data_IF_265974796023
#
_entry.id   IF_265974796023
#
_cell.length_a   1.000
_cell.length_b   1.000
_cell.length_c   1.000
_cell.angle_alpha   90.00
_cell.angle_beta   90.00
_cell.angle_gamma   90.00
#
_symmetry.space_group_name_H-M   'P 1'
#
loop_
_entity.id
_entity.type
_entity.pdbx_description
1 polymer ?
#
# COMPACT_ATOMS: atom_id res chain seq x y z
N UNK A 1 5.56 12.42 -8.11
CA UNK A 1 4.94 11.96 -6.54
C UNK A 1 6.21 11.60 -6.05
N UNK A 2 6.84 12.50 -4.97
CA UNK A 2 7.34 12.46 -3.85
C UNK A 2 7.09 11.27 -2.84
N UNK A 3 8.02 10.59 -2.12
CA UNK A 3 7.55 9.69 -1.51
C UNK A 3 6.78 10.10 -0.18
N UNK A 4 7.11 11.39 0.54
CA UNK A 4 5.82 11.91 1.46
C UNK A 4 4.60 12.30 1.27
N UNK A 5 4.51 12.57 -0.46
CA UNK A 5 2.93 13.01 -0.46
C UNK A 5 2.41 11.39 -1.23
N UNK A 6 3.00 10.46 -1.66
CA UNK A 6 2.75 9.19 -1.73
C UNK A 6 2.30 8.64 -0.73
N UNK A 7 2.77 8.17 0.43
CA UNK A 7 2.60 8.07 2.44
C UNK A 7 1.74 8.75 2.46
N UNK A 8 1.30 10.02 2.22
CA UNK A 8 0.57 10.61 2.76
C UNK A 8 -0.65 10.45 2.39
N UNK A 9 -1.11 10.18 0.70
CA UNK A 9 -2.23 9.77 0.07
C UNK A 9 -2.46 8.26 0.64
N UNK A 10 -1.29 7.33 1.03
CA UNK A 10 -1.90 5.68 1.15
C UNK A 10 -2.13 5.63 2.80
N UNK A 11 -1.94 7.16 3.54
CA UNK A 11 -2.65 7.12 4.89
C UNK A 11 -4.22 7.42 4.50
N UNK A 12 -4.27 8.77 3.84
CA UNK A 12 -5.83 9.06 3.71
C UNK A 12 -6.36 8.26 2.83
N UNK A 13 -6.13 7.12 2.17
CA UNK A 13 -7.02 6.19 1.49
C UNK A 13 -7.37 4.90 3.11
N UNK A 14 -6.09 4.48 3.47
CA UNK A 14 -6.24 3.69 4.63
C UNK A 14 -7.18 3.95 5.77
N UNK A 15 -6.97 5.31 6.01
CA UNK A 15 -7.98 6.19 7.34
C UNK A 15 -9.15 6.19 6.53
N UNK A 16 -9.60 6.57 5.45
CA UNK A 16 -10.94 6.81 4.85
C UNK A 16 -11.65 4.88 4.60
N UNK A 17 -11.22 4.50 4.29
CA UNK A 17 -11.44 2.98 3.90
C UNK A 17 -11.59 1.82 5.17
N UNK A 18 -10.45 2.04 5.95
CA UNK A 18 -10.26 1.56 7.42
C UNK A 18 -10.38 2.10 8.58
N UNK A 19 -11.12 3.08 8.68
CA UNK A 19 -10.39 4.23 9.75
C UNK A 19 -9.44 4.33 10.25
N UNK A 20 -8.22 3.61 10.04
CA UNK A 20 -6.89 3.70 10.41
C UNK A 20 -5.98 4.27 9.04
N UNK A 21 -4.69 4.78 9.80
CA UNK A 21 -3.03 4.89 8.91
C UNK A 21 -2.65 3.74 9.04
N UNK A 22 -1.16 3.84 7.99
CA UNK A 22 -0.55 2.39 7.94
C UNK A 22 0.55 2.44 9.44
N UNK A 23 0.58 1.53 9.70
CA UNK A 23 1.31 1.40 11.17
C UNK A 23 3.16 1.70 10.65
N UNK A 24 3.90 1.84 11.87
CA UNK A 24 5.23 1.91 11.53
C UNK A 24 5.98 0.66 10.27
N UNK A 25 5.41 -0.26 10.62
CA UNK A 25 5.86 -1.83 9.97
C UNK A 25 5.50 -1.39 8.04
N UNK A 26 4.49 -1.19 8.33
CA UNK A 26 3.43 -0.95 6.96
C UNK A 26 4.23 0.17 6.22
N UNK A 27 4.54 1.47 6.61
CA UNK A 27 5.22 2.67 6.44
C UNK A 27 6.51 1.76 6.33
N UNK A 28 7.37 1.16 6.63
CA UNK A 28 8.61 0.81 6.20
C UNK A 28 8.57 -0.20 4.99
N UNK A 29 7.44 -0.94 5.30
CA UNK A 29 7.13 -1.79 3.63
C UNK A 29 7.17 -0.88 2.52
N UNK A 30 6.16 0.36 2.76
CA UNK A 30 6.16 1.29 1.41
C UNK A 30 7.27 1.94 1.18
N UNK A 31 7.76 2.35 2.39
CA UNK A 31 9.12 2.94 1.98
C UNK A 31 10.30 2.07 1.33
N UNK A 32 10.64 1.20 1.70
CA UNK A 32 11.44 0.21 1.11
C UNK A 32 10.71 -0.30 -0.48
N UNK A 33 9.68 -0.33 -0.08
CA UNK A 33 9.19 -0.97 -1.67
C UNK A 33 8.80 -0.11 -2.58
N UNK A 34 9.11 1.54 -1.94
CA UNK A 34 9.12 2.66 -3.06
C UNK A 34 10.81 2.76 -3.43
N UNK A 35 11.84 2.48 -2.88
CA UNK A 35 13.00 2.29 -3.06
C UNK A 35 13.76 1.72 -3.33
N UNK A 36 12.62 0.31 -4.32
CA UNK A 36 13.40 -0.99 -4.57
C UNK A 36 13.84 -1.88 -3.30
N UNK A 37 14.15 -1.79 -2.44
CA UNK A 37 13.88 -2.95 -1.42
C UNK A 37 13.19 -3.84 -1.35
N UNK A 38 14.24 -5.58 -0.75
CA UNK A 38 13.47 -6.54 -0.85
C UNK A 38 12.90 -6.37 0.72
N UNK A 39 11.86 -7.56 0.43
CA UNK A 39 11.30 -7.69 2.03
C UNK A 39 12.57 -8.01 3.46
N UNK A 40 13.35 -8.77 3.19
CA UNK A 40 14.53 -8.98 3.57
C UNK A 40 15.04 -8.07 4.30
N UNK A 41 15.40 -7.01 3.51
CA UNK A 41 15.80 -5.57 3.93
C UNK A 41 15.08 -4.97 4.85
N UNK A 42 14.15 -4.66 4.27
CA UNK A 42 13.69 -3.80 4.88
C UNK A 42 13.02 -4.53 6.51
N UNK A 43 13.13 -5.88 6.74
CA UNK A 43 12.73 -6.38 7.97
C UNK A 43 14.40 -6.28 8.73
N UNK A 44 15.40 -6.32 7.99
CA UNK A 44 16.92 -6.12 8.66
C UNK A 44 17.03 -4.97 9.42
N UNK A 45 16.95 -4.11 8.40
CA UNK A 45 16.91 -2.67 9.05
C UNK A 45 16.22 -2.07 10.13
N UNK A 46 14.75 -2.88 9.86
CA UNK A 46 13.60 -2.08 10.74
C UNK A 46 13.63 -3.04 12.43
N UNK A 47 14.73 -4.57 12.10
CA UNK A 47 15.07 -5.53 13.29
C UNK A 47 13.36 -6.39 13.56
N UNK A 48 13.04 -6.94 12.25
CA UNK A 48 11.71 -7.49 12.01
C UNK A 48 11.99 -8.84 11.92
N UNK A 49 11.25 -9.78 11.86
CA UNK A 49 11.57 -11.68 11.36
C UNK A 49 11.34 -10.89 10.03
N UNK A 50 12.24 -11.21 9.02
CA UNK A 50 11.74 -11.74 7.54
C UNK A 50 10.31 -11.98 6.80
N UNK A 51 10.01 -13.45 8.09
CA UNK A 51 9.20 -14.58 7.38
C UNK A 51 7.66 -13.30 8.18
N UNK A 52 8.10 -12.84 8.95
CA UNK A 52 6.63 -11.72 9.99
C UNK A 52 6.42 -10.66 8.76
N UNK A 53 7.47 -9.89 7.52
CA UNK A 53 6.73 -9.35 6.51
C UNK A 53 6.40 -9.89 5.42
N UNK A 54 6.82 -11.13 4.98
CA UNK A 54 6.65 -11.40 3.85
C UNK A 54 5.21 -12.20 3.94
N UNK A 55 5.08 -12.88 5.46
CA UNK A 55 4.05 -13.93 5.27
C UNK A 55 2.73 -12.99 6.53
N UNK A 56 3.09 -12.25 6.92
CA UNK A 56 1.80 -11.46 7.64
C UNK A 56 1.51 -10.14 7.18
N UNK A 57 2.89 -9.49 7.22
CA UNK A 57 2.62 -7.61 6.87
C UNK A 57 2.45 -7.53 5.23
N UNK A 58 3.25 -7.77 4.53
CA UNK A 58 3.45 -8.10 3.38
C UNK A 58 2.31 -7.94 2.50
N UNK A 59 1.53 -9.17 2.20
CA UNK A 59 0.58 -9.25 2.17
C UNK A 59 -0.98 -8.64 2.59
N UNK A 60 -1.35 -8.23 3.61
CA UNK A 60 -2.09 -7.75 4.63
C UNK A 60 -2.24 -6.32 3.98
N UNK A 61 -0.93 -5.42 3.86
CA UNK A 61 -0.65 -4.04 3.68
C UNK A 61 -0.99 -3.92 2.66
N UNK A 62 -0.58 -4.71 1.25
CA UNK A 62 -1.20 -4.89 -0.02
C UNK A 62 -2.17 -4.68 -0.11
N UNK A 63 -3.31 -5.94 0.37
CA UNK A 63 -4.52 -6.05 0.05
C UNK A 63 -5.31 -5.02 1.20
N UNK A 64 -5.21 -4.46 2.08
CA UNK A 64 -5.19 -3.25 3.00
C UNK A 64 -5.16 -2.06 2.09
N UNK A 65 -4.11 -1.81 1.52
CA UNK A 65 -4.19 -0.21 0.17
C UNK A 65 -5.20 -1.03 -0.91
N UNK A 66 -4.82 -2.25 -1.59
CA UNK A 66 -6.18 -2.31 -2.70
C UNK A 66 -7.79 -2.17 -2.15
N UNK A 67 -7.86 -2.90 -1.12
CA UNK A 67 -9.14 -2.08 -0.88
C UNK A 67 -9.32 -0.79 -0.42
N UNK A 68 -8.59 0.32 0.34
CA UNK A 68 -8.77 1.16 0.21
C UNK A 68 -8.47 2.05 -0.48
N UNK A 69 -7.51 1.84 -1.32
CA UNK A 69 -7.72 2.57 -3.05
C UNK A 69 -9.11 2.53 -3.78
N UNK A 70 -9.73 0.81 -3.71
CA UNK A 70 -10.71 0.40 -4.44
C UNK A 70 -9.93 -0.63 -5.56
N UNK A 71 -9.33 -0.32 -6.37
CA UNK A 71 -8.13 -1.19 -7.26
C UNK A 71 -7.19 -2.02 -6.28
N UNK A 72 -6.59 -3.12 -7.62
CA UNK A 72 -5.54 -4.19 -7.06
C UNK A 72 -4.49 -3.43 -7.13
N UNK A 73 -3.94 -2.97 -6.07
CA UNK A 73 -2.27 -2.79 -5.45
C UNK A 73 -1.55 -3.65 -5.51
N UNK A 74 -0.59 -3.37 -6.83
CA UNK A 74 0.80 -4.19 -6.18
C UNK A 74 2.33 -3.79 -6.59
N UNK A 75 3.19 -3.98 -6.57
CA UNK A 75 4.72 -3.52 -6.17
C UNK A 75 5.19 -2.59 -7.21
N UNK A 76 4.59 -2.87 -8.51
CA UNK A 76 4.59 -2.39 -9.87
C UNK A 76 3.69 -1.10 -10.15
N UNK A 77 2.79 -1.60 -9.68
CA UNK A 77 1.17 -0.48 -10.10
C UNK A 77 0.75 0.60 -8.60
N UNK A 78 1.35 0.40 -7.82
CA UNK A 78 1.00 1.29 -6.35
C UNK A 78 1.29 2.77 -6.70
N UNK A 79 2.23 3.05 -7.31
CA UNK A 79 2.55 4.28 -7.46
C UNK A 79 1.64 4.59 -8.36
N UNK A 80 1.10 4.06 -9.40
CA UNK A 80 0.02 4.82 -10.18
C UNK A 80 -1.51 4.96 -9.55
N UNK A 81 -1.69 3.86 -8.55
CA UNK A 81 -2.90 3.65 -8.09
C UNK A 81 -2.95 4.86 -6.87
N UNK A 82 -2.09 5.06 -6.43
CA UNK A 82 -1.53 6.21 -5.25
C UNK A 82 -1.70 7.56 -5.94
N UNK A 83 -1.22 7.48 -6.98
CA UNK A 83 -1.61 9.14 -8.01
C UNK A 83 -2.69 9.05 -8.37
N UNK A 84 -3.76 8.15 -9.09
CA UNK A 84 -4.97 7.99 -9.26
C UNK A 84 -6.03 8.75 -8.69
N UNK A 85 -5.66 7.88 -7.26
CA UNK A 85 -6.35 8.16 -5.89
C UNK A 85 -6.39 9.62 -5.23
N UNK A 86 -4.86 10.31 -5.44
CA UNK A 86 -4.84 11.25 -5.02
C UNK A 86 -5.34 12.58 -6.03
N UNK A 87 -5.58 11.96 -7.48
CA UNK A 87 -6.29 13.24 -8.37
C UNK A 87 -8.12 13.01 -8.40
N UNK A 88 -7.89 11.49 -8.12
CA UNK A 88 -9.28 11.00 -8.34
C UNK A 88 -10.24 10.84 -6.97
N UNK A 89 -9.71 11.33 -5.96
CA UNK A 89 -10.52 11.96 -4.63
C UNK A 89 -11.59 12.85 -4.85
N UNK A 90 -11.25 13.61 -5.92
CA UNK A 90 -12.24 14.65 -6.27
C UNK A 90 -13.68 13.89 -7.74
N UNK A 91 -13.74 12.80 -7.49
CA UNK A 91 -14.79 12.55 -8.98
C UNK A 91 -14.78 11.03 -8.24
N UNK A 92 -16.24 10.34 -7.62
CA UNK A 92 -16.65 9.09 -7.03
C UNK A 92 -17.56 8.39 -8.20
N UNK A 93 -16.97 7.61 -8.85
CA UNK A 93 -16.84 6.70 -10.23
C UNK A 93 -16.33 5.63 -10.70
N UNK A 94 -15.85 4.51 -10.50
CA UNK A 94 -15.07 3.60 -10.59
C UNK A 94 -15.78 2.21 -10.43
N UNK A 95 -16.62 1.60 -10.37
CA UNK A 95 -17.05 0.28 -10.47
C UNK A 95 -15.61 -0.40 -10.80
N UNK A 96 -14.79 -0.71 -10.81
CA UNK A 96 -13.89 -2.19 -11.22
C UNK A 96 -13.80 -3.53 -10.92
N UNK A 97 -14.68 -4.31 -11.62
CA UNK A 97 -14.86 -5.69 -11.74
C UNK A 97 -14.34 -6.94 -10.58
N UNK A 98 -14.93 -7.28 -9.77
CA UNK A 98 -14.62 -8.69 -9.73
C UNK A 98 -13.70 -9.38 -10.94
N UNK A 99 -12.90 -9.52 -10.97
CA UNK A 99 -12.58 -10.87 -11.43
C UNK A 99 -11.94 -12.36 -10.48
N UNK A 100 -12.48 -13.14 -10.29
CA UNK A 100 -12.27 -14.40 -9.40
C UNK A 100 -10.84 -14.69 -10.18
N UNK A 101 -9.90 -15.50 -9.55
CA UNK A 101 -9.62 -16.99 -9.81
C UNK A 101 -9.14 -17.81 -8.71
N UNK A 102 -10.10 -18.64 -9.08
CA UNK A 102 -9.58 -19.73 -8.07
C UNK A 102 -8.50 -20.86 -7.88
#
# INVERSE_FOLDING_TARGET
>A
MPFEEALAIANAAMQTALGRSLSDIETLIFEGSWQGKTYPQIADEAGYSINYLTTDVGPKFWKALSQSVGEPVNKKNFKAALRRWGKGAREPGGEGERESSQ
#
